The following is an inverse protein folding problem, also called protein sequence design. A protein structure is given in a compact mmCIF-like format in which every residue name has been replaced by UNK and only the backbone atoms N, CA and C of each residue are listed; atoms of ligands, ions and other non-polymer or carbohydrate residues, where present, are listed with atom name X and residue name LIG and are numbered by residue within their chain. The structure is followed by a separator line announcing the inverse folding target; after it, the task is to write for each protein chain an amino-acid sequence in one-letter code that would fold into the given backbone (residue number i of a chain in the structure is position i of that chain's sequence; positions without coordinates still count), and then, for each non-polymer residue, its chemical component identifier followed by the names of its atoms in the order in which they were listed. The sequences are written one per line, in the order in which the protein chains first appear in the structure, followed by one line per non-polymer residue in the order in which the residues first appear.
data_IF_779950265117
#
_entry.id   IF_779950265117
#
_cell.length_a   1.000
_cell.length_b   1.000
_cell.length_c   1.000
_cell.angle_alpha   90.00
_cell.angle_beta   90.00
_cell.angle_gamma   90.00
#
_symmetry.space_group_name_H-M   'P 1'
#
loop_
_entity.id
_entity.type
_entity.pdbx_description
1 polymer ?
#
# COMPACT_ATOMS: atom_id res chain seq x y z
N UNK A 1 10.33 -11.02 3.48
CA UNK A 1 10.52 -10.48 4.65
C UNK A 1 9.52 -9.47 4.71
N UNK A 2 8.28 -10.04 5.79
CA UNK A 2 6.71 -9.36 6.28
C UNK A 2 7.08 -7.77 5.59
N UNK A 3 6.33 -6.88 5.41
CA UNK A 3 6.45 -5.37 5.63
C UNK A 3 6.54 -4.85 6.84
N UNK A 4 6.11 -5.42 8.26
CA UNK A 4 5.80 -5.06 9.38
C UNK A 4 7.27 -5.23 10.26
N UNK A 5 8.04 -6.75 9.31
CA UNK A 5 9.20 -6.57 10.20
C UNK A 5 10.17 -6.12 9.32
N UNK A 6 10.01 -5.40 7.70
CA UNK A 6 10.84 -4.61 7.55
C UNK A 6 10.91 -3.23 7.88
N UNK A 7 9.68 -2.68 8.21
CA UNK A 7 9.32 -1.28 9.01
C UNK A 7 10.19 -1.29 10.56
N UNK A 8 9.59 -2.94 11.33
CA UNK A 8 10.06 -2.46 12.57
C UNK A 8 11.83 -2.27 12.60
N UNK A 9 12.74 -2.90 11.47
CA UNK A 9 13.24 -2.95 11.62
C UNK A 9 14.54 -1.35 11.17
N UNK A 10 13.82 -0.76 10.56
CA UNK A 10 14.78 0.43 9.77
C UNK A 10 13.72 1.95 10.93
N UNK A 11 12.83 1.83 11.77
CA UNK A 11 12.22 2.48 12.30
C UNK A 11 12.41 2.51 13.93
N UNK A 12 12.53 3.75 14.75
CA UNK A 12 12.35 3.53 16.48
C UNK A 12 10.76 3.97 16.06
N UNK A 13 10.09 4.46 15.66
CA UNK A 13 8.56 4.35 16.07
C UNK A 13 7.67 4.50 14.60
N UNK A 14 6.65 3.61 14.70
CA UNK A 14 5.83 3.62 13.25
C UNK A 14 4.60 3.86 13.44
N UNK A 15 3.62 4.81 13.35
CA UNK A 15 2.19 5.09 13.60
C UNK A 15 1.40 4.50 12.22
N UNK A 16 0.70 3.91 11.85
CA UNK A 16 0.04 3.37 10.61
C UNK A 16 -1.71 4.91 10.68
N UNK A 17 -0.90 4.88 9.44
CA UNK A 17 -2.16 5.45 8.58
C UNK A 17 -3.30 4.95 7.91
N UNK A 18 -4.30 4.77 7.99
CA UNK A 18 -5.22 4.04 7.28
C UNK A 18 -6.73 5.32 6.69
N UNK A 19 -6.58 5.56 5.54
CA UNK A 19 -7.69 5.87 5.00
C UNK A 19 -8.72 5.62 4.72
N UNK A 20 -10.07 6.13 5.16
CA UNK A 20 -11.47 5.62 4.98
C UNK A 20 -11.53 4.72 3.63
N UNK A 21 -11.74 3.13 4.09
CA UNK A 21 -12.15 2.16 2.78
C UNK A 21 -13.42 2.60 2.87
N UNK A 22 -13.75 2.03 0.94
CA UNK A 22 -14.94 2.09 0.24
C UNK A 22 -15.20 0.58 0.44
N UNK A 23 -16.57 0.58 0.17
CA UNK A 23 -17.00 -1.26 0.73
C UNK A 23 -16.29 -1.93 -0.66
N UNK A 24 -15.83 -3.23 -0.69
CA UNK A 24 -14.99 -3.88 -1.51
C UNK A 24 -16.54 -4.86 -2.52
N UNK A 25 -15.98 -4.95 -3.56
CA UNK A 25 -16.69 -5.69 -4.53
C UNK A 25 -16.36 -6.91 -4.32
N UNK A 26 -16.93 -7.85 -4.40
CA UNK A 26 -16.49 -8.99 -4.24
C UNK A 26 -15.69 -9.68 -5.21
N UNK A 27 -15.47 -9.72 -6.27
CA UNK A 27 -14.19 -10.56 -7.31
C UNK A 27 -13.82 -9.05 -8.11
N UNK A 28 -14.14 -8.00 -7.07
CA UNK A 28 -13.67 -6.82 -8.05
C UNK A 28 -14.18 -6.17 -8.89
N UNK A 29 -13.61 -4.84 -9.64
CA UNK A 29 -14.00 -4.01 -10.21
C UNK A 29 -14.62 -4.51 -11.85
N UNK A 30 -14.00 -5.61 -12.20
CA UNK A 30 -13.88 -6.25 -13.38
C UNK A 30 -14.32 -7.79 -13.57
N UNK A 31 -14.89 -8.07 -12.26
CA UNK A 31 -15.16 -9.40 -12.37
C UNK A 31 -14.77 -10.75 -12.08
N UNK A 32 -13.36 -10.47 -12.06
CA UNK A 32 -12.16 -11.56 -12.06
C UNK A 32 -12.52 -12.68 -11.20
N UNK A 33 -12.85 -13.57 -11.38
CA UNK A 33 -13.31 -15.12 -10.84
C UNK A 33 -12.80 -15.02 -9.88
N UNK A 34 -12.96 -15.56 -8.39
CA UNK A 34 -11.98 -15.95 -7.52
C UNK A 34 -11.16 -15.07 -6.64
N UNK A 35 -11.06 -13.78 -7.38
CA UNK A 35 -10.26 -12.52 -6.99
C UNK A 35 -10.63 -12.24 -5.87
N UNK A 36 -12.36 -11.95 -4.86
CA UNK A 36 -12.78 -11.96 -3.77
C UNK A 36 -12.03 -12.77 -2.93
N UNK A 37 -12.26 -14.23 -3.04
CA UNK A 37 -11.13 -15.02 -2.19
C UNK A 37 -9.52 -15.13 -2.08
N UNK A 38 -9.08 -14.64 -3.22
CA UNK A 38 -7.53 -14.54 -3.32
C UNK A 38 -7.26 -13.72 -2.27
N UNK A 39 -7.60 -12.53 -2.56
CA UNK A 39 -7.62 -11.63 -1.21
C UNK A 39 -7.73 -11.70 0.07
N UNK A 40 -9.26 -12.35 0.55
CA UNK A 40 -9.25 -13.02 1.38
C UNK A 40 -8.27 -13.86 1.74
N UNK A 41 -7.55 -14.65 0.79
CA UNK A 41 -6.41 -15.38 1.53
C UNK A 41 -5.21 -15.09 1.83
N UNK A 42 -5.21 -13.66 1.18
CA UNK A 42 -4.07 -12.93 1.10
C UNK A 42 -4.10 -11.91 2.14
N UNK A 43 -5.45 -11.88 2.95
CA UNK A 43 -5.11 -10.80 3.82
C UNK A 43 -5.08 -11.77 5.56
N UNK A 44 -5.94 -13.03 5.25
CA UNK A 44 -5.90 -14.00 6.59
C UNK A 44 -3.99 -14.62 6.33
N UNK A 45 -3.34 -14.19 5.47
CA UNK A 45 -1.88 -14.90 5.38
C UNK A 45 -0.88 -13.49 5.87
N UNK A 46 -1.25 -12.19 5.76
CA UNK A 46 -0.41 -11.37 6.21
C UNK A 46 -0.80 -10.70 6.78
N UNK A 47 -1.96 -10.68 7.56
CA UNK A 47 -2.15 -9.57 8.19
C UNK A 47 -3.29 -8.48 7.21
N UNK A 48 -2.87 -8.41 6.87
CA UNK A 48 -3.02 -6.90 5.96
C UNK A 48 -4.41 -7.05 5.44
N UNK A 49 -4.85 -5.35 5.40
CA UNK A 49 -5.65 -5.47 4.26
C UNK A 49 -5.91 -4.95 2.78
N UNK A 50 -4.19 -4.29 2.76
CA UNK A 50 -3.66 -4.54 1.46
C UNK A 50 -2.27 -4.24 1.14
N UNK A 51 -1.22 -4.27 -0.33
CA UNK A 51 -0.54 -4.31 0.16
C UNK A 51 0.79 -3.35 -0.01
N UNK A 52 0.40 -2.39 0.24
CA UNK A 52 0.72 -1.14 1.02
C UNK A 52 0.44 -0.96 2.73
N UNK A 53 1.28 -0.69 3.09
CA UNK A 53 1.40 0.08 4.66
C UNK A 53 1.80 1.78 4.14
N UNK A 54 0.87 2.47 5.12
CA UNK A 54 1.98 4.14 5.18
C UNK A 54 1.73 3.99 6.99
N UNK A 55 2.38 4.98 7.27
CA UNK A 55 2.65 5.93 7.98
C UNK A 55 3.31 6.94 8.31
N UNK A 56 3.27 7.69 9.34
CA UNK A 56 4.48 8.56 10.26
C UNK A 56 5.51 7.96 10.90
N UNK A 57 6.63 7.83 10.59
CA UNK A 57 7.97 7.26 11.62
C UNK A 57 8.85 8.20 11.84
N UNK A 58 10.00 7.17 12.76
CA UNK A 58 11.02 8.05 12.80
C UNK A 58 11.98 6.87 12.39
N UNK A 59 13.23 7.44 11.59
CA UNK A 59 14.49 7.05 11.13
C UNK A 59 15.41 7.42 11.22
N UNK A 60 16.42 6.79 11.65
CA UNK A 60 17.77 7.53 12.31
C UNK A 60 17.66 8.90 13.10
N UNK A 61 16.63 9.09 13.55
CA UNK A 61 16.35 9.84 14.52
C UNK A 61 15.45 11.25 13.60
N UNK A 62 14.90 10.96 12.89
CA UNK A 62 14.31 11.99 11.15
C UNK A 62 13.27 11.64 11.29
N UNK A 63 11.81 12.59 11.62
CA UNK A 63 10.59 12.48 10.67
C UNK A 63 10.35 11.79 9.72
N UNK A 64 9.58 10.79 9.53
CA UNK A 64 9.32 10.91 8.15
C UNK A 64 7.77 10.61 7.58
N UNK A 65 7.77 10.44 6.51
CA UNK A 65 6.25 9.32 6.04
C UNK A 65 6.69 8.39 5.27
N UNK A 66 6.50 6.85 6.16
CA UNK A 66 7.05 5.66 5.29
C UNK A 66 5.72 5.00 4.81
N UNK A 67 6.31 4.52 3.54
CA UNK A 67 5.43 3.32 2.84
C UNK A 67 6.55 2.35 2.59
N UNK A 68 5.44 1.05 3.19
CA UNK A 68 6.06 -0.12 2.97
C UNK A 68 5.60 -1.10 1.98
N UNK A 69 5.59 -2.01 1.13
CA UNK A 69 4.78 -2.48 0.12
C UNK A 69 4.98 -4.26 0.91
N UNK A 70 3.55 -5.11 0.78
CA UNK A 70 3.44 -6.94 1.56
C UNK A 70 3.31 -7.35 0.34
N UNK A 71 4.42 -7.98 -0.21
CA UNK A 71 4.78 -8.66 -1.13
C UNK A 71 3.78 -10.18 -0.85
N UNK A 72 3.78 -10.36 -0.07
CA UNK A 72 2.68 -11.73 0.51
C UNK A 72 1.36 -11.12 0.06
N UNK A 73 0.92 -10.00 0.10
CA UNK A 73 -0.51 -9.23 -0.31
C UNK A 73 -0.79 -9.52 -1.74
N UNK A 74 -1.10 -10.05 -2.50
CA UNK A 74 -0.80 -10.62 -3.90
C UNK A 74 0.32 -10.18 -4.74
N UNK A 75 1.35 -10.66 -3.93
CA UNK A 75 2.92 -10.46 -4.83
C UNK A 75 3.19 -8.55 -4.63
N UNK A 76 2.43 -7.71 -3.88
CA UNK A 76 2.95 -6.47 -3.76
C UNK A 76 2.19 -5.46 -4.81
N UNK A 77 0.83 -6.29 -5.14
CA UNK A 77 0.81 -5.77 -6.34
C UNK A 77 -0.01 -4.32 -6.48
N UNK A 78 -0.01 -3.10 -7.09
CA UNK A 78 -0.80 -2.18 -7.00
C UNK A 78 -2.30 -2.20 -7.57
N UNK A 79 -3.20 -2.47 -6.67
CA UNK A 79 -4.23 -2.20 -7.25
C UNK A 79 -5.44 -0.91 -6.97
N UNK A 80 -6.38 -0.33 -6.75
CA UNK A 80 -6.95 1.00 -6.87
C UNK A 80 -6.94 1.49 -5.00
N UNK A 81 -6.85 0.39 -4.14
CA UNK A 81 -6.65 0.63 -3.33
C UNK A 81 -5.09 1.12 -2.56
N UNK A 82 -4.57 0.38 -2.69
CA UNK A 82 -2.80 0.40 -3.02
C UNK A 82 -2.58 1.94 -3.60
N UNK A 83 -3.07 2.15 -4.50
CA UNK A 83 -2.99 3.49 -4.85
C UNK A 83 -3.30 4.70 -4.46
N UNK A 84 -4.76 4.88 -3.91
CA UNK A 84 -4.62 6.00 -2.70
C UNK A 84 -4.41 5.67 -1.16
N UNK A 85 -3.85 4.80 -0.65
CA UNK A 85 -2.79 4.45 -0.08
C UNK A 85 -1.32 5.17 -0.37
N UNK A 86 -1.35 5.24 -1.20
CA UNK A 86 0.03 5.96 -1.89
C UNK A 86 0.44 6.80 -1.87
N UNK A 87 -1.18 7.62 -2.22
CA UNK A 87 -1.81 9.00 -2.71
C UNK A 87 -1.91 9.51 -1.41
N UNK A 88 -2.61 8.83 -0.40
CA UNK A 88 -2.61 9.44 0.76
C UNK A 88 -1.17 9.98 1.63
N UNK A 89 -0.02 8.90 1.23
CA UNK A 89 1.12 8.92 2.12
C UNK A 89 1.71 10.07 1.21
N UNK A 90 1.75 10.54 -0.24
CA UNK A 90 2.15 11.62 -0.82
C UNK A 90 1.60 13.04 0.27
N UNK A 91 0.02 13.13 0.22
CA UNK A 91 -0.47 13.94 0.39
C UNK A 91 0.08 14.36 2.12
N UNK A 92 0.04 13.01 3.00
CA UNK A 92 0.45 13.43 4.25
C UNK A 92 2.17 14.10 4.28
N UNK A 93 3.11 13.74 3.46
CA UNK A 93 4.56 13.81 3.11
C UNK A 93 4.54 15.62 3.34
N UNK A 94 3.51 15.87 2.11
CA UNK A 94 3.53 17.26 1.68
C UNK A 94 2.71 18.13 2.82
N UNK A 95 1.54 17.57 3.82
CA UNK A 95 0.99 18.83 4.25
C UNK A 95 2.07 18.98 5.92
N UNK A 96 2.45 17.74 6.00
CA UNK A 96 3.33 18.10 7.22
C UNK A 96 4.97 18.36 7.08
N UNK A 97 5.28 18.54 5.45
CA UNK A 97 6.22 18.97 4.85
C UNK A 97 7.48 17.76 5.47
N UNK A 98 7.28 16.49 5.75
CA UNK A 98 8.48 15.43 6.09
C UNK A 98 8.79 14.44 4.76
N UNK A 99 9.89 14.00 4.51
CA UNK A 99 10.63 13.09 3.93
C UNK A 99 9.85 12.37 3.43
N UNK A 100 9.46 11.45 2.81
CA UNK A 100 8.74 10.10 2.07
C UNK A 100 10.12 9.25 2.44
N UNK A 101 9.87 8.23 2.63
CA UNK A 101 10.78 6.81 2.69
C UNK A 101 10.38 5.62 2.36
N UNK A 102 10.23 5.10 1.09
CA UNK A 102 9.56 4.26 0.68
C UNK A 102 10.21 2.20 0.58
N UNK A 103 10.10 1.35 0.94
CA UNK A 103 10.29 0.25 0.98
C UNK A 103 9.31 -0.61 0.02
N UNK A 104 9.89 -0.85 -1.18
CA UNK A 104 9.48 -1.00 -2.59
C UNK A 104 9.74 -2.67 -2.34
N UNK A 105 8.65 -3.23 -2.67
CA UNK A 105 8.35 -4.93 -2.86
C UNK A 105 7.19 -4.88 -3.60
N UNK A 106 7.18 -5.18 -5.13
CA UNK A 106 5.67 -5.04 -5.92
C UNK A 106 6.37 -6.10 -7.26
N UNK A 107 5.30 -6.89 -7.53
CA UNK A 107 5.12 -7.73 -8.66
C UNK A 107 4.86 -6.42 -10.01
N UNK A 108 4.11 -5.43 -9.71
CA UNK A 108 3.95 -4.27 -11.02
C UNK A 108 2.05 -4.11 -10.58
N UNK A 109 1.19 -3.88 -11.80
CA UNK A 109 0.25 -3.40 -11.36
C UNK A 109 -0.36 -4.86 -11.08
N UNK A 110 -1.94 -4.58 -10.39
CA UNK A 110 -2.78 -6.00 -10.29
C UNK A 110 -3.93 -6.43 -11.21
N UNK A 111 -3.34 -7.29 -12.05
CA UNK A 111 -4.26 -7.69 -12.95
C UNK A 111 -5.31 -8.21 -12.76
N UNK A 112 -6.05 -8.33 -11.86
CA UNK A 112 -7.39 -8.43 -11.59
C UNK A 112 -8.09 -7.28 -11.46
N UNK A 113 -7.37 -6.31 -11.43
CA UNK A 113 -8.28 -4.59 -11.83
C UNK A 113 -8.34 -4.17 -12.73
N UNK A 114 -7.54 -5.05 -13.67
CA UNK A 114 -7.13 -4.38 -15.29
C UNK A 114 -7.24 -3.10 -15.07
N UNK A 115 -7.28 -1.87 -15.86
CA UNK A 115 -6.63 -1.02 -16.24
C UNK A 115 -7.01 0.06 -15.29
N UNK A 116 -7.47 0.14 -14.22
CA UNK A 116 -8.06 0.47 -12.80
C UNK A 116 -6.49 0.78 -12.43
N UNK A 117 -6.08 -0.67 -12.13
CA UNK A 117 -4.41 -1.01 -11.78
C UNK A 117 -3.68 -0.12 -12.33
N UNK A 118 -3.93 -0.24 -13.72
CA UNK A 118 -2.55 0.33 -14.46
C UNK A 118 -2.85 2.07 -14.30
N UNK A 119 -3.58 2.92 -14.14
CA UNK A 119 -3.95 4.16 -13.97
C UNK A 119 -3.01 4.73 -12.52
N UNK A 120 -2.85 3.52 -11.57
CA UNK A 120 -2.37 3.94 -10.25
C UNK A 120 -1.03 4.49 -10.20
N UNK A 121 -0.54 3.93 -11.10
CA UNK A 121 1.00 4.43 -11.69
C UNK A 121 1.10 5.87 -12.00
N UNK A 122 0.36 6.39 -13.10
CA UNK A 122 0.06 7.31 -13.16
C UNK A 122 -0.51 8.81 -11.74
N UNK A 123 -1.30 7.74 -11.28
CA UNK A 123 -1.85 8.47 -10.10
C UNK A 123 -0.63 9.31 -9.06
N UNK A 124 0.30 7.84 -8.90
CA UNK A 124 1.16 7.70 -8.10
C UNK A 124 2.48 8.81 -8.50
N UNK A 125 2.56 8.72 -9.52
CA UNK A 125 3.57 9.93 -10.36
C UNK A 125 2.96 11.04 -10.42
N UNK A 126 2.11 11.57 -10.76
CA UNK A 126 1.11 12.58 -10.35
C UNK A 126 1.52 13.11 -9.30
N UNK A 127 1.37 12.25 -7.83
CA UNK A 127 0.96 13.04 -6.42
C UNK A 127 2.76 13.04 -5.96
N UNK A 128 3.07 12.44 -6.49
CA UNK A 128 4.87 12.40 -6.18
C UNK A 128 5.72 13.60 -5.82
#
# INVERSE_FOLDING_TARGET
MPARDAIAAVTEDFTEHRPAGGPETGDGPIGWAGYGESRARAAARTGEEESVLHGTARVAGRSCVLVAFEFGFLGGSLGRRAGDRLEAAYALATERRLPLVSLVATGGSRMQEGMIALTQLQRVAGAS
#
